data_IF_183933984556
#
_entry.id   IF_183933984556
#
_cell.length_a   1.000
_cell.length_b   1.000
_cell.length_c   1.000
_cell.angle_alpha   90.00
_cell.angle_beta   90.00
_cell.angle_gamma   90.00
#
_symmetry.space_group_name_H-M   'P 1'
#
loop_
_entity.id
_entity.type
_entity.pdbx_description
1 polymer ?
#
# COMPACT_ATOMS: atom_id res chain seq x y z
N UNK A 1 -2.13 13.12 24.92
CA UNK A 1 -3.01 12.15 25.03
C UNK A 1 -3.88 12.82 24.34
N UNK A 2 -3.89 12.62 23.14
CA UNK A 2 -4.94 13.26 22.18
C UNK A 2 -7.00 12.26 22.27
N UNK A 3 -7.91 12.99 22.50
CA UNK A 3 -9.02 12.07 22.41
C UNK A 3 -9.75 12.97 21.12
N UNK A 4 -9.72 11.64 20.14
CA UNK A 4 -10.77 12.04 18.99
C UNK A 4 -12.26 11.49 19.06
N UNK A 5 -13.24 11.54 17.89
CA UNK A 5 -14.41 10.95 17.75
C UNK A 5 -13.96 10.04 16.61
N UNK A 6 -14.75 8.80 16.43
CA UNK A 6 -14.15 8.06 15.67
C UNK A 6 -15.14 8.34 14.11
N UNK A 7 -14.51 8.45 13.05
CA UNK A 7 -14.99 8.80 11.86
C UNK A 7 -16.49 8.09 11.65
N UNK A 8 -16.37 6.88 11.76
CA UNK A 8 -16.86 5.19 11.58
C UNK A 8 -18.28 5.39 12.53
N UNK A 9 -17.88 5.33 13.83
CA UNK A 9 -18.63 5.11 14.98
C UNK A 9 -19.10 6.63 15.87
N UNK A 10 -18.63 7.55 15.32
CA UNK A 10 -18.29 8.68 16.56
C UNK A 10 -18.32 8.74 17.97
N UNK A 11 -17.99 7.31 17.94
CA UNK A 11 -17.06 6.85 19.90
C UNK A 11 -15.76 7.75 20.19
N UNK A 12 -15.69 8.34 21.28
CA UNK A 12 -14.81 8.45 21.79
C UNK A 12 -13.18 7.87 22.11
N UNK A 13 -12.28 7.66 21.25
CA UNK A 13 -11.13 7.25 21.55
C UNK A 13 -9.52 7.81 21.49
N UNK A 14 -8.92 7.14 22.51
CA UNK A 14 -7.27 7.59 22.27
C UNK A 14 -6.60 7.51 21.01
N UNK A 15 -6.72 8.59 20.26
CA UNK A 15 -5.84 8.36 19.41
C UNK A 15 -4.36 7.96 19.17
N UNK A 16 -3.99 7.15 18.25
CA UNK A 16 -2.57 6.59 18.04
C UNK A 16 -2.26 7.20 16.74
N UNK A 17 -2.66 6.01 15.51
CA UNK A 17 -1.75 6.61 14.77
C UNK A 17 -3.17 6.52 13.66
N UNK A 18 -3.84 6.25 13.84
CA UNK A 18 -5.42 5.73 12.81
C UNK A 18 -6.26 6.42 12.95
N UNK A 19 -7.33 7.58 12.28
CA UNK A 19 -8.30 8.23 13.01
C UNK A 19 -9.27 6.69 12.92
N UNK A 20 -9.64 5.96 13.64
CA UNK A 20 -10.52 4.90 13.79
C UNK A 20 -10.69 4.39 15.16
N UNK A 21 -11.32 3.87 16.01
CA UNK A 21 -11.19 3.79 16.90
C UNK A 21 -10.56 1.87 17.05
N UNK A 22 -10.71 1.38 18.09
CA UNK A 22 -10.03 -0.27 18.27
C UNK A 22 -11.33 -0.63 17.57
N UNK A 23 -12.41 -1.19 18.25
CA UNK A 23 -13.55 -1.81 17.42
C UNK A 23 -13.64 -1.50 16.12
N UNK A 24 -14.02 -0.29 15.39
CA UNK A 24 -13.81 0.46 14.23
C UNK A 24 -12.96 -0.53 13.00
N UNK A 25 -11.62 -0.90 13.93
CA UNK A 25 -10.09 -0.86 12.95
C UNK A 25 -10.11 -2.26 13.62
N UNK A 26 -11.08 -3.17 13.96
CA UNK A 26 -10.64 -4.45 14.14
C UNK A 26 -11.94 -4.98 13.39
N UNK A 27 -12.92 -4.76 13.29
CA UNK A 27 -14.56 -4.57 12.08
C UNK A 27 -13.45 -4.65 10.69
N UNK A 28 -12.70 -3.69 10.18
CA UNK A 28 -12.27 -3.26 9.11
C UNK A 28 -11.80 -4.15 8.61
N UNK A 29 -10.57 -5.32 10.02
CA UNK A 29 -9.00 -5.99 9.44
C UNK A 29 -10.41 -7.48 8.96
N UNK A 30 -11.19 -7.39 9.68
CA UNK A 30 -12.07 -8.97 9.60
C UNK A 30 -12.98 -8.71 8.11
N UNK A 31 -13.33 -7.25 7.81
CA UNK A 31 -14.01 -7.37 6.44
C UNK A 31 -12.74 -7.88 5.24
N UNK A 32 -11.93 -6.55 5.55
CA UNK A 32 -10.37 -7.08 5.06
C UNK A 32 -9.84 -8.57 4.60
N UNK A 33 -10.41 -9.23 5.37
CA UNK A 33 -9.54 -11.00 5.67
C UNK A 33 -11.01 -11.41 5.01
N UNK A 34 -12.08 -11.26 4.79
CA UNK A 34 -13.23 -11.96 4.47
C UNK A 34 -13.16 -11.43 3.14
N UNK A 35 -13.04 -10.41 2.22
CA UNK A 35 -12.55 -10.37 1.16
C UNK A 35 -11.43 -11.16 0.66
N UNK A 36 -10.34 -10.72 1.22
CA UNK A 36 -9.47 -11.14 0.77
C UNK A 36 -9.62 -12.83 0.51
N UNK A 37 -10.36 -13.33 1.11
CA UNK A 37 -10.50 -15.44 1.75
C UNK A 37 -11.37 -15.14 0.27
N UNK A 38 -12.78 -14.18 0.18
CA UNK A 38 -13.47 -14.39 -1.03
C UNK A 38 -12.71 -14.68 -2.43
N UNK A 39 -11.50 -13.29 -2.69
CA UNK A 39 -10.89 -13.26 -3.86
C UNK A 39 -10.55 -14.99 -3.99
N UNK A 40 -9.59 -15.25 -3.43
CA UNK A 40 -8.03 -16.23 -3.14
C UNK A 40 -9.12 -17.44 -3.57
N UNK A 41 -10.49 -17.96 -3.29
CA UNK A 41 -11.37 -18.72 -3.62
C UNK A 41 -11.90 -18.72 -4.90
N UNK A 42 -12.09 -17.30 -5.08
CA UNK A 42 -13.20 -17.25 -6.52
C UNK A 42 -12.28 -15.97 -6.87
N UNK A 43 -11.40 -16.45 -7.94
CA UNK A 43 -10.66 -15.60 -8.92
C UNK A 43 -11.14 -14.69 -9.95
N UNK A 44 -12.46 -15.51 -10.39
CA UNK A 44 -13.31 -15.03 -11.32
C UNK A 44 -14.29 -14.28 -10.66
N UNK A 45 -14.56 -13.91 -9.73
CA UNK A 45 -15.55 -13.00 -8.88
C UNK A 45 -15.54 -11.53 -9.68
N UNK A 46 -16.41 -11.20 -9.68
CA UNK A 46 -17.21 -9.55 -10.07
C UNK A 46 -16.70 -8.83 -8.56
N UNK A 47 -16.82 -7.71 -8.84
CA UNK A 47 -16.90 -6.96 -7.16
C UNK A 47 -18.43 -7.03 -6.92
N UNK A 48 -19.42 -7.04 -7.70
CA UNK A 48 -20.76 -7.50 -6.85
C UNK A 48 -20.70 -8.83 -6.54
N UNK A 49 -20.33 -9.56 -6.92
CA UNK A 49 -20.21 -10.87 -6.48
C UNK A 49 -19.09 -11.34 -4.98
N UNK A 50 -18.68 -10.26 -5.36
CA UNK A 50 -17.28 -9.99 -4.01
C UNK A 50 -18.29 -9.46 -1.99
N UNK A 51 -18.66 -8.59 -2.91
CA UNK A 51 -19.66 -7.42 -2.20
C UNK A 51 -21.04 -8.45 -1.70
N UNK A 52 -21.83 -9.57 -2.30
CA UNK A 52 -22.89 -9.98 -2.06
C UNK A 52 -22.29 -10.77 -0.89
N UNK A 53 -21.22 -11.73 -1.28
CA UNK A 53 -20.59 -12.49 -0.81
C UNK A 53 -19.75 -12.50 0.55
N UNK A 54 -18.92 -10.88 0.52
CA UNK A 54 -18.67 -11.05 2.28
C UNK A 54 -19.58 -10.11 3.02
N UNK A 55 -20.63 -9.32 2.35
CA UNK A 55 -21.16 -8.46 2.92
C UNK A 55 -20.45 -7.07 3.00
N UNK A 56 -19.93 -6.81 2.32
CA UNK A 56 -18.94 -5.63 2.22
C UNK A 56 -19.17 -4.94 1.13
N UNK A 57 -19.71 -3.48 1.52
CA UNK A 57 -19.88 -2.53 0.51
C UNK A 57 -18.89 -2.65 -0.89
N UNK A 58 -19.34 -2.26 -2.03
CA UNK A 58 -18.58 -2.26 -3.05
C UNK A 58 -17.59 -1.36 -3.09
N UNK A 59 -17.88 0.12 -2.68
CA UNK A 59 -17.35 1.13 -2.12
C UNK A 59 -15.64 1.06 -1.14
N UNK A 60 -16.15 0.19 -0.77
CA UNK A 60 -14.95 -0.32 1.02
C UNK A 60 -14.15 -1.20 -0.18
N UNK A 61 -14.79 -2.44 -0.61
CA UNK A 61 -13.90 -3.50 -1.17
C UNK A 61 -12.95 -2.36 -2.35
N UNK A 62 -13.47 -1.57 -2.88
CA UNK A 62 -12.51 -0.85 -3.75
C UNK A 62 -11.61 0.15 -3.38
N UNK A 63 -12.13 1.04 -2.01
CA UNK A 63 -11.33 1.32 -1.67
C UNK A 63 -9.73 0.55 -0.87
N UNK A 64 -9.92 -0.60 -0.11
CA UNK A 64 -8.78 -1.72 -0.51
C UNK A 64 -8.00 -2.07 -1.32
N UNK A 65 -8.65 -2.01 -2.82
CA UNK A 65 -7.88 -2.38 -3.83
C UNK A 65 -6.86 -1.13 -4.19
N UNK A 66 -7.60 0.13 -3.81
CA UNK A 66 -6.75 1.52 -4.00
C UNK A 66 -5.77 1.88 -3.03
N UNK A 67 -5.72 1.46 -1.90
CA UNK A 67 -4.82 1.54 -1.29
C UNK A 67 -3.76 0.40 -1.47
N UNK A 68 -3.81 -0.55 -2.19
CA UNK A 68 -3.06 -1.48 -3.00
C UNK A 68 -2.69 -2.58 -1.57
N UNK A 69 -3.24 -2.57 -0.43
CA UNK A 69 -3.62 -3.69 0.04
C UNK A 69 -4.13 -4.93 -0.15
N UNK A 70 -5.01 -5.04 -1.23
CA UNK A 70 -5.47 -5.98 -1.81
C UNK A 70 -4.47 -5.91 -3.15
N UNK A 71 -3.84 -7.22 -3.65
CA UNK A 71 -2.71 -7.93 -4.66
C UNK A 71 -4.21 -8.84 -5.32
N UNK A 72 -4.38 -8.25 -6.15
CA UNK A 72 -5.40 -9.21 -7.48
C UNK A 72 -4.31 -9.88 -7.72
N UNK A 73 -4.43 -11.34 -8.30
CA UNK A 73 -3.93 -12.17 -9.57
C UNK A 73 -4.41 -11.73 -10.45
N UNK A 74 -3.36 -12.44 -11.80
CA UNK A 74 -3.87 -11.94 -13.11
C UNK A 74 -4.84 -12.26 -13.52
N UNK A 75 -5.45 -13.27 -13.13
CA UNK A 75 -6.77 -14.07 -13.37
C UNK A 75 -8.35 -13.74 -12.41
N UNK A 76 -7.98 -12.54 -11.80
CA UNK A 76 -9.13 -11.52 -11.36
C UNK A 76 -9.54 -10.36 -12.35
N UNK A 77 -9.76 -11.24 -13.60
CA UNK A 77 -9.95 -10.23 -14.72
C UNK A 77 -11.38 -9.17 -14.81
N UNK A 78 -12.01 -9.28 -14.16
CA UNK A 78 -13.25 -8.89 -13.66
C UNK A 78 -13.59 -7.81 -12.91
N UNK A 79 -12.82 -7.44 -11.76
CA UNK A 79 -12.40 -6.30 -10.79
C UNK A 79 -11.48 -5.40 -11.71
N UNK A 80 -12.36 -4.97 -12.15
CA UNK A 80 -11.44 -3.66 -13.67
C UNK A 80 -11.74 -2.34 -12.71
N UNK A 81 -10.47 -1.63 -12.58
CA UNK A 81 -10.75 -0.45 -11.56
C UNK A 81 -10.07 0.84 -12.72
N UNK A 82 -10.75 2.10 -12.57
CA UNK A 82 -10.42 2.41 -13.57
C UNK A 82 -9.27 4.00 -13.10
N UNK A 83 -8.15 4.06 -13.83
CA UNK A 83 -7.05 5.30 -13.80
C UNK A 83 -7.93 6.51 -13.39
N UNK A 84 -7.92 7.07 -12.32
CA UNK A 84 -8.33 8.27 -12.06
C UNK A 84 -7.94 9.57 -12.75
N UNK A 85 -6.92 9.64 -13.55
CA UNK A 85 -5.88 10.28 -14.71
C UNK A 85 -6.56 10.52 -15.83
N UNK A 86 -6.73 9.13 -15.92
CA UNK A 86 -6.90 8.87 -18.24
C UNK A 86 -8.21 7.70 -18.40
N UNK A 87 -8.64 7.47 -16.97
CA UNK A 87 -9.99 6.28 -17.31
C UNK A 87 -9.41 4.82 -17.81
N UNK A 88 -7.95 5.07 -18.06
CA UNK A 88 -7.70 3.83 -18.45
C UNK A 88 -7.75 2.32 -17.04
N UNK A 89 -7.97 1.60 -17.87
CA UNK A 89 -8.61 0.24 -16.95
C UNK A 89 -7.37 -0.42 -16.51
N UNK A 90 -6.89 -0.52 -14.91
CA UNK A 90 -5.87 -0.98 -14.24
C UNK A 90 -6.51 -2.12 -13.09
N UNK A 91 -5.39 -2.83 -13.44
CA UNK A 91 -5.56 -4.16 -11.82
C UNK A 91 -5.45 -3.39 -10.79
N UNK A 92 -4.61 -2.76 -10.33
CA UNK A 92 -3.95 -2.49 -9.22
C UNK A 92 -3.54 -1.05 -8.79
N UNK A 93 -4.06 -0.40 -7.73
CA UNK A 93 -3.16 1.10 -7.56
C UNK A 93 -4.47 2.37 -8.12
N UNK A 94 -4.12 3.89 -7.63
CA UNK A 94 -5.42 4.62 -7.66
C UNK A 94 -4.87 4.89 -9.98
N UNK A 95 -3.84 4.79 -10.38
CA UNK A 95 -3.35 5.65 -11.36
C UNK A 95 -2.58 4.53 -12.21
N UNK A 96 -2.63 4.36 -13.47
CA UNK A 96 -2.27 3.23 -14.37
C UNK A 96 -0.63 3.74 -14.85
N UNK A 97 -0.05 2.81 -14.82
CA UNK A 97 1.91 3.01 -14.83
C UNK A 97 2.18 3.84 -15.54
N UNK A 98 1.51 4.13 -16.68
CA UNK A 98 1.51 5.04 -17.99
C UNK A 98 1.37 6.32 -17.10
N UNK A 99 0.56 6.56 -16.31
CA UNK A 99 0.23 7.75 -15.86
C UNK A 99 1.21 8.47 -14.84
N UNK A 100 1.59 6.83 -13.60
CA UNK A 100 2.74 6.96 -13.11
C UNK A 100 4.08 7.53 -13.62
N UNK A 101 4.07 7.00 -14.21
CA UNK A 101 5.70 7.33 -15.34
C UNK A 101 5.61 8.88 -15.97
N UNK A 102 4.45 9.72 -16.18
CA UNK A 102 4.52 10.95 -16.45
C UNK A 102 4.72 11.57 -15.58
N UNK A 103 4.30 11.33 -14.45
CA UNK A 103 4.57 12.34 -12.59
C UNK A 103 5.67 12.09 -12.82
N UNK A 104 6.63 10.63 -12.07
CA UNK A 104 7.54 10.78 -12.08
C UNK A 104 8.81 11.63 -13.00
N UNK A 105 8.65 11.48 -14.29
CA UNK A 105 9.31 12.12 -15.15
C UNK A 105 9.04 13.68 -15.11
N UNK A 106 7.97 14.50 -14.84
CA UNK A 106 8.11 15.68 -14.86
C UNK A 106 8.17 16.28 -12.97
N UNK A 107 8.60 15.66 -11.96
CA UNK A 107 9.28 16.71 -11.12
C UNK A 107 10.96 16.19 -10.65
N UNK A 108 11.41 15.06 -11.88
CA UNK A 108 13.00 14.66 -11.68
C UNK A 108 13.48 15.90 -12.51
N UNK A 109 13.05 16.63 -13.25
CA UNK A 109 13.93 17.89 -14.22
C UNK A 109 13.81 19.12 -13.36
N UNK A 110 13.86 19.64 -12.11
CA UNK A 110 14.05 20.60 -11.49
C UNK A 110 14.76 20.13 -9.97
N UNK A 111 16.11 19.27 -10.05
CA UNK A 111 17.04 19.74 -9.02
C UNK A 111 18.64 19.22 -9.70
N UNK A 112 18.91 20.39 -9.26
CA UNK A 112 20.38 20.21 -9.99
C UNK A 112 21.42 18.86 -10.18
N UNK A 113 21.96 18.46 -10.79
CA UNK A 113 23.18 17.89 -10.82
C UNK A 113 23.86 18.51 -10.03
N UNK A 114 24.13 18.05 -8.60
CA UNK A 114 24.82 17.63 -7.56
C UNK A 114 26.56 17.11 -8.11
N UNK A 115 27.78 18.11 -8.51
CA UNK A 115 28.77 17.54 -8.76
C UNK A 115 29.14 16.54 -7.93
N UNK A 116 29.27 15.12 -8.11
CA UNK A 116 29.64 13.92 -7.20
C UNK A 116 31.27 14.68 -7.59
N UNK A 117 32.10 15.11 -6.36
CA UNK A 117 33.23 15.68 -6.34
C UNK A 117 34.07 14.27 -5.95
N UNK A 118 34.90 13.90 -6.68
CA UNK A 118 35.34 12.40 -6.59
C UNK A 118 37.14 12.74 -5.87
N UNK A 119 36.60 13.94 -4.52
CA UNK A 119 37.89 13.76 -3.61
C UNK A 119 37.68 13.28 -1.87
N UNK A 120 36.79 12.64 -2.47
CA UNK A 120 36.61 11.78 -1.19
C UNK A 120 37.24 10.63 -0.58
N UNK A 121 38.62 10.38 -1.26
CA UNK A 121 39.32 9.43 -0.33
C UNK A 121 39.41 9.15 0.35
N UNK A 122 38.46 8.89 1.93
CA UNK A 122 38.49 9.00 3.05
C UNK A 122 39.64 7.20 3.21
N UNK A 123 40.97 7.43 3.69
CA UNK A 123 41.96 6.46 4.40
C UNK A 123 41.18 5.36 5.67
N UNK A 124 40.47 4.19 5.02
CA UNK A 124 39.90 3.16 5.84
C UNK A 124 41.00 2.83 6.56
N UNK A 125 42.23 3.61 7.71
CA UNK A 125 43.06 2.85 8.15
C UNK A 125 42.45 1.57 9.57
N UNK A 126 42.94 0.46 8.50
CA UNK A 126 42.24 -0.50 8.90
C UNK A 126 43.47 -1.48 9.85
N UNK A 127 43.21 -0.81 11.10
CA UNK A 127 43.95 -1.16 12.11
C UNK A 127 43.39 -1.45 13.58
N UNK A 128 42.74 -2.43 13.87
CA UNK A 128 42.38 -3.42 14.90
C UNK A 128 41.24 -4.06 15.03
N UNK A 129 41.78 -4.98 14.08
CA UNK A 129 40.46 -6.15 13.97
C UNK A 129 41.47 -7.44 13.84
N UNK A 130 42.45 -7.76 15.11
CA UNK A 130 43.17 -8.89 14.49
C UNK A 130 41.92 -10.29 15.60
N UNK A 131 41.35 -10.43 14.69
CA UNK A 131 40.47 -11.99 15.06
C UNK A 131 42.07 -13.36 15.56
N UNK A 132 41.93 -13.38 17.18
CA UNK A 132 42.93 -14.68 17.46
C UNK A 132 41.80 -15.57 17.13
N UNK A 133 42.58 -15.97 15.79
CA UNK A 133 41.71 -17.33 15.08
C UNK A 133 42.62 -18.67 16.34
N UNK A 134 41.36 -18.97 16.85
CA UNK A 134 41.81 -20.16 17.13
C UNK A 134 41.71 -21.60 16.02
N UNK A 135 43.05 -22.03 16.26
CA UNK A 135 43.26 -23.19 14.96
C UNK A 135 43.80 -24.12 16.42
N UNK A 136 43.06 -25.03 16.46
CA UNK A 136 43.63 -26.23 16.53
C UNK A 136 43.77 -27.26 17.54
#
# INVERSE_FOLDING_TARGET
>A
MDLRNCPKCGKLFVYSHRNLCPSCLKKDEEDFDRVRAFINDNPEATIEEVSEGTDVSVKKILEYLKEGRLMLRNNNVNIILECELCGAQILTGRICEKCSGKFFKRTFVTSNRLPLDEDMKGKLHLSKFARKDKKR
#
